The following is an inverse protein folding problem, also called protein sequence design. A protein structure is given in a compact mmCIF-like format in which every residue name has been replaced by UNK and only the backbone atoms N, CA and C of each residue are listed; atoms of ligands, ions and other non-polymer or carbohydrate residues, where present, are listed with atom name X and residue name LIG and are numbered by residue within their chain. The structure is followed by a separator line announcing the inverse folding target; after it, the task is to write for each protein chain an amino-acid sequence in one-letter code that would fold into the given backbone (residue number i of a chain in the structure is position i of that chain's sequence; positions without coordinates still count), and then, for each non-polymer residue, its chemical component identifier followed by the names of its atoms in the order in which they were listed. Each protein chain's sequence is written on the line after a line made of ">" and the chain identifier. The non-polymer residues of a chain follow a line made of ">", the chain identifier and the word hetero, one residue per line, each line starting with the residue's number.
data_IF_522987151087
#
_entry.id   IF_522987151087
#
_cell.length_a   1.000
_cell.length_b   1.000
_cell.length_c   1.000
_cell.angle_alpha   90.00
_cell.angle_beta   90.00
_cell.angle_gamma   90.00
#
_symmetry.space_group_name_H-M   'P 1'
#
loop_
_entity.id
_entity.type
_entity.pdbx_description
1 polymer ?
#
# COMPACT_ATOMS: atom_id res chain seq x y z
N UNK A 1 5.36 -20.02 5.30
CA UNK A 1 4.84 -20.13 4.09
C UNK A 1 3.86 -19.03 4.01
N UNK A 2 4.45 -17.84 2.89
CA UNK A 2 3.59 -17.10 2.75
C UNK A 2 2.37 -16.83 2.12
N UNK A 3 1.50 -16.55 2.26
CA UNK A 3 -0.07 -16.59 1.89
C UNK A 3 -0.52 -15.48 1.02
N UNK A 4 -0.62 -15.96 -0.33
CA UNK A 4 -1.05 -15.19 -1.24
C UNK A 4 -2.70 -14.72 -1.41
N UNK A 5 -3.37 -13.37 -0.82
CA UNK A 5 -4.59 -13.59 -1.01
C UNK A 5 -5.35 -12.74 -1.50
N UNK A 6 -6.24 -12.20 -2.16
CA UNK A 6 -6.80 -11.43 -3.02
C UNK A 6 -8.21 -10.81 -2.64
N UNK A 7 -8.78 -11.08 -1.57
CA UNK A 7 -9.83 -10.00 -0.96
C UNK A 7 -9.76 -10.21 0.81
N UNK A 8 -10.20 -9.03 1.26
CA UNK A 8 -10.17 -9.02 2.52
C UNK A 8 -10.36 -10.21 3.49
N UNK A 9 -11.36 -10.93 3.36
CA UNK A 9 -12.02 -11.60 3.81
C UNK A 9 -10.72 -13.04 3.63
N UNK A 10 -10.46 -13.12 2.32
CA UNK A 10 -9.24 -14.48 2.22
C UNK A 10 -7.80 -14.07 3.34
N UNK A 11 -7.76 -12.47 3.50
CA UNK A 11 -6.77 -11.64 4.44
C UNK A 11 -7.07 -12.02 5.54
N UNK A 12 -8.26 -11.98 6.37
CA UNK A 12 -8.35 -12.05 7.14
C UNK A 12 -8.43 -13.91 7.98
N UNK A 13 -8.86 -14.49 7.02
CA UNK A 13 -8.68 -16.08 7.32
C UNK A 13 -7.04 -16.70 7.54
N UNK A 14 -6.13 -16.19 6.25
CA UNK A 14 -4.58 -16.12 6.80
C UNK A 14 -4.11 -16.31 7.85
N UNK A 15 -4.41 -14.59 8.04
CA UNK A 15 -3.69 -13.65 9.67
C UNK A 15 -4.51 -13.59 10.62
N UNK A 16 -5.64 -14.26 10.70
CA UNK A 16 -6.49 -13.77 11.70
C UNK A 16 -6.60 -12.53 12.25
N UNK A 17 -6.69 -12.08 13.60
CA UNK A 17 -7.31 -10.93 14.31
C UNK A 17 -6.11 -10.60 15.18
N UNK A 18 -4.96 -10.35 14.92
CA UNK A 18 -3.83 -10.32 15.65
C UNK A 18 -3.68 -9.41 16.27
N UNK A 19 -3.01 -8.71 17.41
CA UNK A 19 -3.09 -7.60 18.22
C UNK A 19 -2.67 -6.94 17.37
N UNK A 20 -1.23 -7.45 17.15
CA UNK A 20 -0.48 -5.83 16.10
C UNK A 20 -0.24 -6.97 14.57
N UNK A 21 -0.19 -6.26 13.75
CA UNK A 21 -0.07 -5.73 13.03
C UNK A 21 1.20 -4.98 12.21
N UNK A 22 1.96 -5.29 11.23
CA UNK A 22 2.77 -4.66 10.50
C UNK A 22 2.47 -4.72 8.87
N UNK A 23 2.01 -3.28 8.31
CA UNK A 23 1.92 -3.26 6.61
C UNK A 23 3.15 -2.91 6.04
N UNK A 24 3.39 -2.95 4.81
CA UNK A 24 3.90 -2.66 4.35
C UNK A 24 3.30 -2.55 2.51
N UNK A 25 2.88 -1.06 2.37
CA UNK A 25 1.99 -0.72 1.22
C UNK A 25 3.12 -0.49 -0.34
N UNK A 26 3.18 -1.38 -1.20
CA UNK A 26 3.59 -1.11 -2.49
C UNK A 26 2.50 -1.04 -3.95
N UNK A 27 3.02 -0.85 -4.77
CA UNK A 27 2.46 -1.18 -5.93
C UNK A 27 3.03 -2.46 -6.17
N UNK A 28 4.13 -3.40 -6.45
CA UNK A 28 4.64 -4.27 -6.94
C UNK A 28 5.89 -3.77 -7.66
N UNK A 29 6.80 -5.30 -8.56
CA UNK A 29 8.13 -4.64 -9.04
C UNK A 29 8.94 -4.34 -7.99
N UNK A 30 9.18 -5.58 -7.29
CA UNK A 30 9.98 -5.03 -5.86
C UNK A 30 11.37 -5.15 -6.01
N UNK A 31 11.99 -4.43 -5.33
CA UNK A 31 13.15 -4.30 -5.13
C UNK A 31 14.00 -4.05 -3.85
N UNK A 32 15.23 -4.00 -3.76
CA UNK A 32 15.77 -4.02 -2.32
C UNK A 32 15.34 -2.22 -1.64
N UNK A 33 14.80 -1.81 -1.94
CA UNK A 33 14.31 -0.34 -1.05
C UNK A 33 12.99 -1.20 -0.66
N UNK A 34 12.56 -1.97 -1.04
CA UNK A 34 10.96 -2.41 -0.49
C UNK A 34 11.10 -3.73 0.09
N UNK A 35 12.55 -4.52 -0.23
CA UNK A 35 12.96 -5.16 1.21
C UNK A 35 13.25 -5.10 2.73
N UNK A 36 14.31 -4.01 2.52
CA UNK A 36 14.32 -3.02 3.59
C UNK A 36 13.32 -3.01 4.53
N UNK A 37 12.40 -2.39 3.68
CA UNK A 37 10.90 -2.01 4.67
C UNK A 37 10.59 -3.28 5.33
N UNK A 38 10.21 -3.98 4.57
CA UNK A 38 9.79 -5.56 4.90
C UNK A 38 10.65 -6.03 6.16
N UNK A 39 12.00 -6.19 6.06
CA UNK A 39 12.74 -5.89 7.59
C UNK A 39 12.70 -5.39 8.33
N UNK A 40 12.72 -4.18 8.20
CA UNK A 40 11.83 -3.21 9.43
C UNK A 40 11.04 -3.54 10.06
N UNK A 41 10.02 -3.63 8.70
CA UNK A 41 8.41 -4.29 9.22
C UNK A 41 8.60 -5.69 10.46
N UNK A 42 9.37 -6.43 10.34
CA UNK A 42 9.53 -7.76 11.58
C UNK A 42 10.22 -7.59 12.15
N UNK A 43 11.05 -6.41 12.39
CA UNK A 43 11.48 -6.01 14.12
C UNK A 43 10.46 -6.08 15.17
N UNK A 44 8.87 -5.74 14.70
CA UNK A 44 8.13 -5.14 15.55
C UNK A 44 7.82 -6.25 15.94
N UNK A 45 8.09 -7.60 15.70
CA UNK A 45 7.60 -9.05 15.75
C UNK A 45 6.35 -9.46 15.38
N UNK A 46 5.45 -8.85 14.60
CA UNK A 46 4.39 -8.61 14.28
C UNK A 46 4.18 -9.34 12.91
N UNK A 47 3.13 -10.17 12.76
CA UNK A 47 3.00 -10.58 11.52
C UNK A 47 2.80 -9.61 10.46
N UNK A 48 3.38 -9.47 9.36
CA UNK A 48 4.12 -8.67 8.64
C UNK A 48 3.10 -9.12 7.24
N UNK A 49 2.52 -8.03 6.92
CA UNK A 49 1.33 -8.20 5.28
C UNK A 49 1.86 -7.29 3.88
N UNK A 50 2.38 -7.58 3.32
CA UNK A 50 2.56 -6.74 1.89
C UNK A 50 1.71 -6.54 1.16
N UNK A 51 1.08 -5.53 0.97
CA UNK A 51 0.14 -4.83 -0.35
C UNK A 51 0.89 -5.05 -1.38
N UNK A 52 0.22 -5.46 -2.21
CA UNK A 52 0.82 -5.05 -4.02
C UNK A 52 -0.71 -4.94 -4.89
N UNK A 53 -0.51 -3.45 -5.46
CA UNK A 53 -1.53 -2.65 -5.84
C UNK A 53 -1.03 -1.54 -6.09
N UNK A 54 -1.26 -1.82 -7.78
CA UNK A 54 -1.00 -0.23 -8.71
C UNK A 54 -2.20 -0.10 -8.85
N UNK A 55 -2.44 1.25 -7.48
CA UNK A 55 -3.60 1.77 -7.55
C UNK A 55 -3.71 3.01 -8.64
N UNK A 56 -5.18 2.61 -9.16
CA UNK A 56 -5.47 3.64 -10.53
C UNK A 56 -5.56 4.90 -10.11
N UNK A 57 -5.75 5.40 -8.52
CA UNK A 57 -6.56 6.80 -8.05
C UNK A 57 -5.46 7.85 -8.57
N UNK A 58 -4.09 7.08 -8.15
CA UNK A 58 -2.97 8.18 -8.04
C UNK A 58 -2.15 8.39 -9.10
N UNK A 59 -2.75 7.85 -10.76
CA UNK A 59 -2.35 8.29 -11.67
C UNK A 59 -3.48 8.86 -12.67
N UNK A 60 -2.88 10.20 -13.26
CA UNK A 60 -3.82 11.00 -14.16
C UNK A 60 -3.88 10.60 -15.44
N UNK A 61 -4.69 10.88 -16.26
CA UNK A 61 -5.15 10.40 -17.51
C UNK A 61 -3.67 10.74 -18.51
N UNK A 62 -3.02 9.68 -19.38
CA UNK A 62 -1.78 10.06 -19.76
C UNK A 62 -0.82 9.66 -19.01
N UNK A 63 -0.38 9.25 -17.37
CA UNK A 63 0.42 8.68 -16.85
C UNK A 63 0.48 7.64 -17.27
N UNK A 64 1.49 6.89 -16.75
CA UNK A 64 1.98 5.32 -17.05
C UNK A 64 1.48 4.31 -16.06
N UNK A 65 -0.05 4.14 -16.38
CA UNK A 65 -0.66 3.36 -15.59
C UNK A 65 -0.46 2.26 -16.32
N UNK A 66 -0.61 1.99 -17.70
CA UNK A 66 -1.08 0.89 -18.52
C UNK A 66 0.62 0.68 -18.88
N UNK A 67 1.37 0.98 -18.88
CA UNK A 67 2.62 0.57 -18.56
C UNK A 67 3.69 0.06 -17.36
N UNK A 68 3.10 0.57 -15.88
CA UNK A 68 3.63 0.07 -14.68
C UNK A 68 3.91 -1.38 -14.90
N UNK A 69 4.89 -1.60 -14.47
CA UNK A 69 5.54 -3.24 -14.29
C UNK A 69 4.29 -4.24 -13.48
N UNK A 70 4.23 -5.21 -13.78
CA UNK A 70 3.15 -6.10 -12.91
C UNK A 70 3.85 -7.30 -12.91
N UNK A 71 4.63 -7.67 -11.93
CA UNK A 71 5.51 -8.62 -11.77
C UNK A 71 5.15 -9.65 -10.86
N UNK A 72 4.31 -10.00 -10.46
CA UNK A 72 3.14 -10.09 -9.13
C UNK A 72 4.41 -11.74 -8.65
N UNK A 73 4.26 -12.97 -9.39
CA UNK A 73 4.98 -14.29 -8.69
C UNK A 73 6.34 -13.78 -8.46
N UNK A 74 7.05 -13.21 -9.13
CA UNK A 74 8.41 -12.58 -8.64
C UNK A 74 8.02 -11.95 -7.47
N UNK A 75 7.12 -10.81 -7.46
CA UNK A 75 7.36 -9.90 -6.13
C UNK A 75 6.79 -11.47 -5.07
N UNK A 76 6.02 -11.67 -5.51
CA UNK A 76 5.93 -12.99 -3.77
C UNK A 76 7.03 -13.94 -3.86
N UNK A 77 7.79 -14.14 -4.61
CA UNK A 77 8.75 -15.27 -4.43
C UNK A 77 9.80 -14.82 -3.49
N UNK A 78 9.88 -13.11 -3.74
CA UNK A 78 11.37 -12.11 -3.04
C UNK A 78 10.25 -12.19 -1.52
N UNK A 79 9.22 -12.18 -1.27
CA UNK A 79 8.74 -11.09 0.13
C UNK A 79 8.74 -12.91 0.77
N UNK A 80 8.76 -14.26 0.21
CA UNK A 80 8.57 -15.21 1.08
C UNK A 80 9.78 -15.27 1.16
N UNK A 81 11.07 -15.18 0.99
CA UNK A 81 12.49 -15.43 1.04
C UNK A 81 12.33 -14.54 2.61
N UNK A 82 12.27 -13.45 2.45
CA UNK A 82 12.00 -12.46 3.72
C UNK A 82 11.11 -13.06 4.71
N UNK A 83 10.52 -14.19 4.88
CA UNK A 83 9.17 -14.11 5.88
C UNK A 83 8.07 -13.34 5.84
N UNK A 84 7.37 -13.30 4.81
CA UNK A 84 6.45 -12.40 4.82
C UNK A 84 5.25 -13.23 5.35
N UNK A 85 4.46 -12.85 5.91
CA UNK A 85 2.85 -13.50 6.88
C UNK A 85 2.23 -13.90 5.52
N UNK A 86 1.26 -12.88 4.92
CA UNK A 86 0.83 -12.45 4.13
C UNK A 86 1.08 -11.49 3.09
N UNK A 87 0.66 -11.69 1.52
CA UNK A 87 1.09 -10.88 0.16
C UNK A 87 -0.70 -10.36 0.25
N UNK A 88 -1.09 -9.66 0.47
CA UNK A 88 -2.64 -9.09 -0.07
C UNK A 88 -2.42 -8.39 -1.80
N UNK A 89 -3.04 -8.80 -2.79
CA UNK A 89 -3.08 -8.21 -4.03
C UNK A 89 -3.82 -8.23 -4.61
N UNK A 90 -5.17 -7.35 -3.87
CA UNK A 90 -6.42 -7.14 -4.52
C UNK A 90 -6.57 -7.01 -6.15
N UNK A 91 -7.73 -7.47 -6.00
CA UNK A 91 -7.82 -6.79 -7.82
C UNK A 91 -8.89 -5.30 -7.57
N UNK A 92 -8.40 -4.39 -8.84
CA UNK A 92 -9.31 -2.84 -8.93
C UNK A 92 -10.56 -3.00 -8.48
N UNK A 93 -11.42 -4.54 -8.89
CA UNK A 93 -12.84 -4.73 -8.54
C UNK A 93 -12.93 -4.69 -6.86
N UNK A 94 -11.99 -5.42 -6.57
CA UNK A 94 -12.08 -5.52 -4.90
C UNK A 94 -11.96 -4.41 -4.55
N UNK A 95 -10.72 -3.46 -4.44
CA UNK A 95 -10.73 -1.96 -3.73
C UNK A 95 -11.82 -0.97 -4.53
N UNK A 96 -12.33 -1.21 -5.27
CA UNK A 96 -13.27 -0.21 -5.47
C UNK A 96 -14.37 -0.80 -6.69
N UNK A 97 -15.53 -1.74 -5.88
CA UNK A 97 -16.42 -2.27 -6.30
C UNK A 97 -17.91 -1.51 -6.58
N UNK A 98 -17.51 -0.03 -6.53
CA UNK A 98 -18.53 0.35 -7.07
C UNK A 98 -18.41 1.74 -7.60
N UNK A 99 -16.44 1.87 -8.02
CA UNK A 99 -15.88 2.59 -8.23
C UNK A 99 -15.57 3.87 -7.24
N UNK A 100 -14.18 4.62 -7.38
CA UNK A 100 -13.84 5.54 -6.35
C UNK A 100 -15.06 6.41 -6.48
N UNK A 101 -15.82 6.25 -5.26
CA UNK A 101 -17.13 7.78 -4.16
C UNK A 101 -16.68 8.43 -3.41
N UNK A 102 -15.22 7.98 -2.70
CA UNK A 102 -15.15 8.93 -1.13
C UNK A 102 -13.45 8.87 -1.59
N UNK A 103 -13.34 10.44 -1.18
CA UNK A 103 -11.50 10.56 -1.36
C UNK A 103 -11.05 11.36 -0.01
N UNK A 104 -10.14 11.41 -0.08
CA UNK A 104 -9.18 12.08 1.36
C UNK A 104 -8.47 13.15 0.36
N UNK A 105 -8.90 14.61 0.43
CA UNK A 105 -7.83 15.45 0.08
C UNK A 105 -6.94 16.25 1.34
N UNK A 106 -5.65 15.96 0.35
CA UNK A 106 -4.22 16.01 0.70
C UNK A 106 -4.17 17.50 1.41
N UNK A 107 -5.12 18.42 1.38
CA UNK A 107 -5.44 19.80 2.37
C UNK A 107 -3.69 20.69 1.12
N UNK A 108 -3.80 21.64 2.14
CA UNK A 108 -3.01 22.78 1.17
C UNK A 108 -0.97 21.87 1.44
N UNK A 109 -0.33 21.35 1.99
CA UNK A 109 0.46 20.37 1.72
C UNK A 109 0.62 19.38 0.36
N UNK A 110 -0.63 18.96 0.21
CA UNK A 110 -0.76 18.12 -1.30
C UNK A 110 -0.63 19.10 -2.44
N UNK A 111 -0.69 20.38 -2.79
CA UNK A 111 -0.73 21.42 -3.36
C UNK A 111 0.73 22.00 -3.98
N UNK A 112 1.89 21.43 -3.31
CA UNK A 112 3.05 22.00 -3.64
C UNK A 112 4.15 20.95 -3.88
N UNK A 113 5.32 21.13 -3.98
CA UNK A 113 6.24 20.44 -5.14
C UNK A 113 5.69 19.43 -6.50
N UNK A 114 5.62 17.69 -5.46
CA UNK A 114 5.17 16.67 -6.64
C UNK A 114 3.73 16.51 -6.78
N UNK A 115 2.79 17.41 -5.62
CA UNK A 115 1.50 17.45 -5.89
C UNK A 115 0.84 18.83 -6.40
N UNK A 116 2.06 19.86 -7.28
CA UNK A 116 1.94 20.76 -8.11
C UNK A 116 2.00 19.83 -9.32
N UNK A 117 3.12 19.28 -9.22
CA UNK A 117 3.07 18.54 -10.86
C UNK A 117 2.16 17.33 -10.94
N UNK A 118 1.51 16.87 -10.02
CA UNK A 118 0.44 15.48 -10.24
C UNK A 118 -0.38 16.11 -9.70
N UNK A 119 -1.58 17.25 -9.76
CA UNK A 119 -2.45 17.33 -8.90
C UNK A 119 -3.71 16.35 -8.26
N UNK A 120 -3.97 15.59 -8.87
CA UNK A 120 -4.50 13.99 -8.87
C UNK A 120 -4.25 13.53 -7.62
N UNK A 121 -2.79 12.81 -7.61
CA UNK A 121 -1.86 11.86 -7.39
C UNK A 121 -2.12 11.91 -5.76
N UNK A 122 -2.01 12.61 -4.74
CA UNK A 122 -1.93 12.46 -3.59
C UNK A 122 -3.29 12.48 -2.66
N UNK A 123 -4.17 12.61 -3.65
CA UNK A 123 -5.90 12.71 -2.85
C UNK A 123 -5.90 10.93 -3.88
N UNK A 124 -5.43 10.44 -4.63
CA UNK A 124 -5.70 9.07 -4.73
C UNK A 124 -4.56 8.27 -3.84
N UNK A 125 -3.79 8.59 -3.30
CA UNK A 125 -2.82 7.91 -2.58
C UNK A 125 -3.23 7.76 -1.36
N UNK A 126 -3.91 8.92 -0.80
CA UNK A 126 -4.55 8.84 0.98
C UNK A 126 -5.87 8.29 1.00
N UNK A 127 -6.79 8.13 -0.53
CA UNK A 127 -7.45 7.21 -0.55
C UNK A 127 -7.33 5.78 -0.58
N UNK A 128 -6.38 5.57 -1.06
CA UNK A 128 -6.15 4.04 -0.84
C UNK A 128 -4.91 3.54 0.27
N UNK A 129 -4.57 4.70 0.52
CA UNK A 129 -3.50 4.17 1.88
C UNK A 129 -4.68 3.84 2.99
N UNK A 130 -5.22 4.83 3.19
CA UNK A 130 -6.61 4.83 4.23
C UNK A 130 -7.91 3.56 4.29
N UNK A 131 -7.35 3.36 3.01
CA UNK A 131 -8.42 2.37 3.13
C UNK A 131 -7.42 0.82 3.15
N UNK A 132 -6.67 0.74 2.50
CA UNK A 132 -5.40 -0.48 3.38
C UNK A 132 -5.88 -0.72 4.74
N UNK A 133 -5.37 0.63 5.33
CA UNK A 133 -5.55 0.70 7.00
C UNK A 133 -6.64 0.13 7.50
N UNK A 134 -7.95 0.55 6.58
CA UNK A 134 -9.05 -0.20 7.62
C UNK A 134 -9.28 -1.28 7.08
N UNK A 135 -9.10 -2.12 6.06
CA UNK A 135 -9.14 -3.72 5.42
C UNK A 135 -7.93 -4.52 6.29
N UNK A 136 -6.71 -4.05 6.67
CA UNK A 136 -5.91 -4.61 7.30
C UNK A 136 -5.51 -4.53 8.61
N UNK A 137 -6.57 -3.65 9.39
CA UNK A 137 -6.08 -2.78 10.78
C UNK A 137 -4.72 -2.99 11.57
N UNK A 138 -3.69 -2.37 10.83
CA UNK A 138 -2.16 -2.54 10.86
C UNK A 138 -2.10 -1.53 11.85
N UNK A 139 -1.50 -2.42 13.06
CA UNK A 139 -0.92 -1.00 13.94
C UNK A 139 0.24 -0.18 13.60
N UNK A 140 0.62 -0.81 12.83
CA UNK A 140 2.30 -0.23 12.05
C UNK A 140 2.59 -0.42 10.83
N UNK A 141 2.80 0.89 10.09
CA UNK A 141 2.61 0.73 8.66
C UNK A 141 4.22 1.63 7.95
N UNK A 142 4.88 0.75 7.25
CA UNK A 142 6.02 1.73 6.59
C UNK A 142 5.95 2.01 5.24
N UNK A 143 6.75 2.98 4.91
CA UNK A 143 6.57 3.65 4.15
C UNK A 143 8.44 4.29 4.04
N UNK A 144 8.55 3.95 2.71
CA UNK A 144 10.17 4.99 2.50
C UNK A 144 10.17 6.13 2.54
N UNK A 145 11.33 6.45 2.88
CA UNK A 145 11.84 8.48 2.56
C UNK A 145 11.64 8.57 1.42
N UNK A 146 12.25 8.23 0.24
CA UNK A 146 12.20 8.18 -0.99
C UNK A 146 11.14 9.40 -1.61
N UNK A 147 9.85 8.75 -1.15
CA UNK A 147 8.49 9.81 -1.56
C UNK A 147 8.36 10.42 -0.24
N UNK A 148 9.11 11.62 0.17
CA UNK A 148 9.13 12.49 1.31
C UNK A 148 7.71 13.44 1.74
N UNK A 149 7.28 13.86 0.39
CA UNK A 149 5.72 14.12 0.35
C UNK A 149 4.78 13.52 0.30
N UNK A 150 5.13 12.16 0.03
CA UNK A 150 3.69 11.20 0.56
C UNK A 150 4.17 10.79 1.68
N UNK A 151 5.26 10.56 2.75
CA UNK A 151 5.29 10.18 3.89
C UNK A 151 4.81 11.14 5.00
N UNK A 152 5.00 12.51 4.39
CA UNK A 152 4.53 13.98 5.40
C UNK A 152 2.35 13.84 5.19
N UNK A 153 2.23 13.72 4.13
CA UNK A 153 0.80 14.00 3.77
C UNK A 153 -0.21 12.32 4.22
N UNK A 154 0.77 11.37 4.24
CA UNK A 154 0.45 9.77 4.91
C UNK A 154 0.72 10.19 6.87
N UNK A 155 1.37 10.88 7.09
CA UNK A 155 1.41 11.22 9.13
C UNK A 155 0.12 12.20 9.39
N UNK A 156 0.44 13.04 8.10
CA UNK A 156 -0.97 14.04 8.72
C UNK A 156 -2.50 13.44 8.70
N UNK A 157 -2.21 12.66 7.86
CA UNK A 157 -3.85 12.02 7.59
C UNK A 157 -4.31 11.13 8.57
N UNK A 158 -2.85 10.26 9.54
CA UNK A 158 -3.10 9.56 10.45
C UNK A 158 -3.32 10.29 11.72
N UNK A 159 -2.68 11.69 11.84
CA UNK A 159 -3.50 12.68 12.85
C UNK A 159 -4.61 13.29 12.82
N UNK A 160 -5.26 13.28 11.91
CA UNK A 160 -6.29 13.93 11.69
C UNK A 160 -7.51 13.19 11.67
#
# INVERSE_FOLDING_TARGET
>A
MTELVHTPAELEAAIGHPRTLALVPTMGALHEGHLSLVRAARETGSPVVVSIFVNPLQFAPGEDLDAYPRTLDADVALLEREGVDAVFAPSVATMYPTGPRTTIHPGPAGKILEGASRPTHFAGVLTVVAKLFALTRATDAFFGEKDYQQLVLIRQMVED
#
